data_IF_598237738221
#
_entry.id   IF_598237738221
#
_cell.length_a   1.000
_cell.length_b   1.000
_cell.length_c   1.000
_cell.angle_alpha   90.00
_cell.angle_beta   90.00
_cell.angle_gamma   90.00
#
_symmetry.space_group_name_H-M   'P 1'
#
loop_
_entity.id
_entity.type
_entity.pdbx_description
1 polymer ?
#
# COMPACT_ATOMS: atom_id res chain seq x y z
N UNK A 1 25.23 22.35 1.51
CA UNK A 1 25.20 20.89 0.54
C UNK A 1 23.94 20.49 0.03
N UNK A 2 23.58 20.97 -1.05
CA UNK A 2 22.26 20.26 -1.85
C UNK A 2 22.45 19.00 -1.47
N UNK A 3 21.41 18.46 -0.87
CA UNK A 3 21.35 17.06 -1.10
C UNK A 3 20.54 16.67 -2.13
N UNK A 4 20.92 15.33 -2.51
CA UNK A 4 20.41 14.69 -3.58
C UNK A 4 18.88 14.66 -3.66
N UNK A 5 18.56 15.33 -4.57
CA UNK A 5 16.38 15.44 -5.26
C UNK A 5 16.34 14.29 -6.12
N UNK A 6 15.46 13.42 -5.40
CA UNK A 6 14.58 12.50 -5.74
C UNK A 6 13.27 13.09 -6.36
N UNK A 7 12.91 12.59 -7.46
CA UNK A 7 11.85 12.83 -8.53
C UNK A 7 10.80 11.89 -8.03
N UNK A 8 9.34 11.71 -7.61
CA UNK A 8 8.14 11.04 -7.97
C UNK A 8 7.46 11.40 -8.71
N UNK A 9 7.18 10.42 -10.36
CA UNK A 9 6.67 10.65 -11.34
C UNK A 9 5.59 10.65 -10.56
N UNK A 10 4.68 9.55 -10.36
CA UNK A 10 3.34 9.22 -10.21
C UNK A 10 2.79 10.40 -8.87
N UNK A 11 1.98 11.47 -9.51
CA UNK A 11 1.02 12.54 -8.85
C UNK A 11 0.62 12.27 -7.45
N UNK A 12 -0.39 10.97 -7.83
CA UNK A 12 -0.68 10.70 -6.18
C UNK A 12 -0.09 10.15 -5.29
N UNK A 13 1.38 9.57 -5.90
CA UNK A 13 2.23 8.96 -4.66
C UNK A 13 2.73 10.40 -4.22
N UNK A 14 3.26 11.07 -5.10
CA UNK A 14 3.85 12.95 -4.47
C UNK A 14 3.06 13.12 -3.31
N UNK A 15 1.43 13.26 -3.59
CA UNK A 15 0.66 14.05 -2.98
C UNK A 15 0.62 12.96 -1.49
N UNK A 16 0.63 11.86 -1.42
CA UNK A 16 0.71 11.35 -0.52
C UNK A 16 1.74 11.22 0.73
N UNK A 17 3.11 11.02 -0.02
CA UNK A 17 4.22 11.55 0.58
C UNK A 17 4.53 12.80 1.17
N UNK A 18 3.78 14.15 0.85
CA UNK A 18 3.95 15.23 0.99
C UNK A 18 2.93 15.36 2.43
N UNK A 19 2.00 14.44 2.45
CA UNK A 19 0.55 14.61 3.15
C UNK A 19 1.36 13.96 4.59
N UNK A 20 1.87 12.75 4.61
CA UNK A 20 3.03 12.47 5.41
C UNK A 20 3.82 13.33 6.52
N UNK A 21 4.73 13.76 5.37
CA UNK A 21 5.65 14.95 5.95
C UNK A 21 5.13 15.96 6.61
N UNK A 22 3.84 16.37 6.30
CA UNK A 22 3.01 17.59 6.62
C UNK A 22 2.73 16.85 8.09
N UNK A 23 2.03 15.94 8.52
CA UNK A 23 2.12 15.06 9.42
C UNK A 23 3.24 14.79 10.56
N UNK A 24 4.47 14.94 10.38
CA UNK A 24 5.50 15.19 11.07
C UNK A 24 5.84 16.64 11.30
N UNK A 25 5.18 17.40 11.18
CA UNK A 25 5.92 18.79 11.02
C UNK A 25 7.10 19.36 9.90
N UNK A 26 7.18 18.13 9.28
CA UNK A 26 8.14 18.47 7.77
C UNK A 26 7.89 19.18 6.92
N UNK A 27 8.38 20.79 6.80
CA UNK A 27 8.28 21.33 5.54
C UNK A 27 8.99 20.57 4.29
N UNK A 28 8.19 19.88 3.17
CA UNK A 28 8.94 20.01 2.09
C UNK A 28 9.59 20.91 1.74
N UNK A 29 10.61 21.33 0.49
CA UNK A 29 11.16 22.26 -0.25
C UNK A 29 10.65 23.01 -1.10
N UNK A 30 9.56 23.34 -1.14
CA UNK A 30 8.84 23.90 -2.40
C UNK A 30 9.39 24.38 -3.42
N UNK A 31 10.38 24.74 -3.33
CA UNK A 31 11.38 25.67 -4.13
C UNK A 31 11.83 24.30 -5.41
N UNK A 32 11.52 23.03 -4.87
CA UNK A 32 11.88 21.89 -5.95
C UNK A 32 10.68 21.62 -6.75
N UNK A 33 10.01 22.27 -6.66
CA UNK A 33 8.31 22.11 -7.01
C UNK A 33 8.01 20.79 -6.87
N UNK A 34 6.66 20.19 -6.92
CA UNK A 34 5.33 19.42 -6.22
C UNK A 34 6.06 17.99 -6.00
N UNK A 35 6.73 17.15 -6.99
CA UNK A 35 7.25 16.05 -7.22
C UNK A 35 8.72 15.65 -6.67
N UNK A 36 9.15 16.72 -6.61
CA UNK A 36 10.70 16.73 -6.44
C UNK A 36 11.10 16.65 -4.70
N UNK A 37 11.57 15.65 -4.50
CA UNK A 37 12.12 15.70 -2.95
C UNK A 37 13.33 15.46 -2.54
N UNK A 38 13.86 16.18 -1.13
CA UNK A 38 15.09 15.70 -0.71
C UNK A 38 15.41 14.22 -0.38
N UNK A 39 15.95 13.72 -0.65
CA UNK A 39 16.39 12.29 0.12
C UNK A 39 16.22 12.21 1.15
N UNK A 40 16.85 13.58 2.70
CA UNK A 40 16.37 13.11 3.30
C UNK A 40 14.91 13.30 3.94
N UNK A 41 14.11 13.84 3.08
CA UNK A 41 13.04 13.69 3.07
C UNK A 41 11.95 12.88 2.98
N UNK A 42 12.53 11.72 1.78
CA UNK A 42 11.86 10.17 1.09
C UNK A 42 12.50 9.32 2.74
N UNK A 43 13.82 9.90 3.38
CA UNK A 43 13.73 8.92 4.24
C UNK A 43 13.20 8.88 5.72
N UNK A 44 12.20 10.17 5.94
CA UNK A 44 11.40 10.07 6.98
C UNK A 44 10.14 9.56 7.15
N UNK A 45 9.45 9.27 5.53
CA UNK A 45 8.47 8.16 5.18
C UNK A 45 8.89 6.97 5.81
N UNK A 46 8.05 6.16 7.11
CA UNK A 46 7.96 4.87 7.40
C UNK A 46 6.56 4.28 6.97
N UNK A 47 5.30 5.13 7.44
CA UNK A 47 4.27 5.02 6.93
C UNK A 47 3.62 5.70 6.06
N UNK A 48 3.00 4.68 4.95
CA UNK A 48 1.98 5.05 3.98
C UNK A 48 0.92 4.08 3.69
N UNK A 49 -0.44 5.08 3.66
CA UNK A 49 -1.43 5.23 3.19
C UNK A 49 -1.92 5.11 2.15
N UNK A 50 -2.73 3.78 1.22
CA UNK A 50 -2.63 4.28 -0.19
C UNK A 50 -4.54 3.73 -0.09
N UNK A 51 -5.30 4.90 0.42
CA UNK A 51 -7.00 4.52 0.27
C UNK A 51 -7.76 5.11 -0.57
N UNK A 52 -8.34 4.21 -0.99
CA UNK A 52 -9.17 4.95 -2.38
C UNK A 52 -8.69 5.91 -3.38
N UNK A 53 -7.68 5.98 -3.41
CA UNK A 53 -7.06 6.67 -4.39
C UNK A 53 -6.48 5.71 -5.83
N UNK A 54 -6.96 6.31 -7.08
CA UNK A 54 -6.09 5.89 -8.28
C UNK A 54 -4.80 5.62 -8.77
N UNK A 55 -4.15 5.24 -7.52
CA UNK A 55 -2.52 5.27 -7.45
C UNK A 55 -1.95 4.74 -8.94
N UNK A 56 -2.85 3.88 -9.66
CA UNK A 56 -2.00 3.07 -10.62
C UNK A 56 -1.10 1.99 -10.39
N UNK A 57 0.27 2.85 -10.33
CA UNK A 57 1.40 2.18 -10.55
C UNK A 57 1.97 2.61 -9.08
N UNK A 58 2.75 1.33 -8.59
CA UNK A 58 3.47 1.76 -7.14
C UNK A 58 4.80 1.15 -7.04
N UNK A 59 5.51 1.50 -8.09
CA UNK A 59 6.71 1.12 -8.27
C UNK A 59 8.29 1.66 -8.02
N UNK A 60 7.72 2.89 -7.40
CA UNK A 60 8.42 4.59 -7.17
C UNK A 60 8.13 4.16 -5.38
N UNK A 61 7.40 3.28 -4.92
CA UNK A 61 7.31 2.70 -3.71
C UNK A 61 9.24 2.40 -3.21
N UNK A 62 9.95 2.08 -4.11
CA UNK A 62 11.30 1.54 -3.78
C UNK A 62 12.28 3.03 -3.82
N UNK A 63 11.54 4.33 -3.54
CA UNK A 63 11.83 5.27 -3.12
C UNK A 63 12.02 5.60 -1.98
N UNK A 64 10.93 4.48 -1.54
CA UNK A 64 11.02 5.23 0.38
C UNK A 64 11.84 4.19 0.99
N UNK A 65 13.39 4.60 1.40
CA UNK A 65 14.03 3.56 1.92
C UNK A 65 13.90 3.00 3.24
N UNK A 66 12.74 3.67 4.13
CA UNK A 66 12.58 3.49 5.50
C UNK A 66 11.05 2.93 5.35
N UNK A 67 10.58 3.08 4.42
CA UNK A 67 9.33 2.24 4.49
C UNK A 67 8.97 1.06 5.57
N UNK A 68 7.61 1.16 6.43
CA UNK A 68 8.14 -0.16 7.44
C UNK A 68 6.36 -0.56 7.47
N UNK A 69 5.93 0.52 7.38
CA UNK A 69 4.13 0.13 7.56
C UNK A 69 3.59 0.64 6.04
N UNK A 70 2.66 -0.26 5.49
CA UNK A 70 1.98 0.09 4.23
C UNK A 70 0.71 -0.78 3.97
N UNK A 71 -0.10 0.37 4.00
CA UNK A 71 -1.70 0.06 4.02
C UNK A 71 -2.35 0.67 2.48
N UNK A 72 -2.61 -0.58 1.34
CA UNK A 72 -3.38 -0.43 0.59
C UNK A 72 -5.00 -1.05 0.45
N UNK A 73 -6.05 0.15 0.44
CA UNK A 73 -6.78 -0.32 0.22
C UNK A 73 -8.11 0.02 -0.39
N UNK A 74 -8.57 -0.77 -1.40
CA UNK A 74 -9.46 0.48 -1.91
C UNK A 74 -11.29 -0.39 -1.10
N UNK A 75 -11.94 0.61 -1.38
CA UNK A 75 -13.28 0.56 -0.67
C UNK A 75 -14.26 -0.05 -1.70
N UNK A 76 -14.58 -1.25 -1.06
CA UNK A 76 -15.43 -2.10 -1.74
C UNK A 76 -17.25 -1.51 -1.00
N UNK A 77 -17.69 -0.95 -1.96
CA UNK A 77 -18.99 -0.29 -1.72
C UNK A 77 -20.61 -0.93 -1.16
N UNK A 78 -19.78 -1.99 -0.64
CA UNK A 78 -20.71 -3.13 -0.18
C UNK A 78 -20.52 -2.62 1.49
N UNK A 79 -19.61 -1.81 1.99
CA UNK A 79 -19.32 -1.31 3.49
C UNK A 79 -20.11 0.10 3.55
N UNK A 80 -21.12 -0.72 4.68
CA UNK A 80 -21.97 0.63 5.49
C UNK A 80 -21.67 1.88 5.34
N UNK A 81 -22.20 2.87 4.85
CA UNK A 81 -21.82 4.27 4.83
C UNK A 81 -23.10 4.57 6.56
N UNK A 82 -22.60 4.95 7.45
CA UNK A 82 -23.10 4.87 8.56
C UNK A 82 -24.23 4.07 8.92
N UNK A 83 -24.06 2.64 8.80
CA UNK A 83 -24.74 1.95 9.08
C UNK A 83 -26.40 1.71 8.25
N UNK A 84 -26.12 1.92 7.11
CA UNK A 84 -27.13 2.40 5.90
C UNK A 84 -26.29 1.54 4.57
N UNK A 85 -27.13 -0.49 4.40
CA UNK A 85 -26.74 -0.57 3.21
C UNK A 85 -27.14 0.27 2.01
N UNK A 86 -26.17 0.53 1.10
CA UNK A 86 -26.16 1.38 -0.27
C UNK A 86 -26.63 0.39 -1.07
N UNK A 87 -28.27 1.33 -1.48
CA UNK A 87 -29.11 0.55 -2.40
C UNK A 87 -28.40 0.65 -4.11
N UNK A 88 -28.91 -0.42 -4.96
CA UNK A 88 -28.36 0.29 -6.38
C UNK A 88 -28.39 1.12 -7.32
N UNK A 89 -29.35 2.31 -6.69
CA UNK A 89 -29.28 3.83 -6.69
C UNK A 89 -28.18 4.47 -6.37
N UNK A 90 -27.49 4.26 -5.88
CA UNK A 90 -26.58 4.96 -5.03
C UNK A 90 -24.74 4.82 -5.65
N UNK A 91 -25.31 3.63 -6.66
CA UNK A 91 -24.24 2.94 -7.30
C UNK A 91 -23.61 4.09 -8.42
N UNK A 92 -24.38 4.60 -8.94
CA UNK A 92 -23.93 5.62 -10.15
C UNK A 92 -22.99 6.71 -9.75
N UNK A 93 -23.58 7.00 -8.66
CA UNK A 93 -22.39 8.30 -7.79
C UNK A 93 -20.90 8.31 -7.35
N UNK A 94 -20.77 6.57 -7.14
CA UNK A 94 -19.63 6.12 -6.18
C UNK A 94 -18.95 5.11 -7.03
N UNK A 95 -18.16 5.25 -8.10
CA UNK A 95 -17.75 4.51 -9.19
C UNK A 95 -16.68 3.92 -7.55
N UNK A 96 -16.28 2.81 -7.67
CA UNK A 96 -15.48 2.04 -6.60
C UNK A 96 -13.88 2.27 -6.83
N UNK A 97 -13.72 3.64 -6.39
CA UNK A 97 -12.19 4.03 -6.14
C UNK A 97 -11.47 2.60 -6.08
N UNK A 98 -11.27 2.42 -7.07
CA UNK A 98 -10.06 1.23 -7.19
C UNK A 98 -8.72 1.76 -7.15
N UNK A 99 -8.01 1.28 -6.78
CA UNK A 99 -6.73 1.72 -6.69
C UNK A 99 -6.14 1.98 -8.41
N UNK A 100 -6.76 0.74 -8.78
CA UNK A 100 -5.89 0.74 -10.58
C UNK A 100 -4.52 0.14 -10.63
N UNK A 101 -3.77 -0.44 -9.66
CA UNK A 101 -2.96 -1.31 -8.91
C UNK A 101 -3.12 -2.40 -10.14
N UNK A 102 -2.27 -2.65 -11.00
CA UNK A 102 -2.21 -4.12 -11.67
C UNK A 102 -0.58 -4.56 -11.35
N UNK A 103 -0.05 -4.29 -10.75
CA UNK A 103 1.61 -5.07 -10.23
C UNK A 103 1.42 -4.37 -8.82
N UNK A 104 1.76 -5.72 -8.22
CA UNK A 104 2.20 -5.68 -6.59
C UNK A 104 3.67 -6.25 -6.70
N UNK A 105 4.13 -6.54 -7.69
CA UNK A 105 5.56 -7.46 -7.38
C UNK A 105 7.11 -6.53 -6.67
N UNK A 106 6.79 -4.43 -6.67
CA UNK A 106 7.41 -4.08 -5.61
C UNK A 106 7.45 -3.98 -4.31
N UNK A 107 6.19 -4.72 -4.17
CA UNK A 107 6.32 -5.03 -2.28
C UNK A 107 7.46 -5.80 -2.13
N UNK A 108 7.05 -6.81 -2.61
CA UNK A 108 8.02 -7.68 -2.70
C UNK A 108 9.68 -7.24 -2.35
N UNK A 109 10.44 -6.17 -2.79
CA UNK A 109 11.62 -5.49 -2.67
C UNK A 109 11.57 -4.91 -1.36
N UNK A 110 10.25 -4.36 -0.42
CA UNK A 110 10.39 -3.76 0.64
C UNK A 110 10.96 -4.25 2.07
N UNK A 111 12.07 -5.03 1.91
CA UNK A 111 12.30 -5.65 3.12
C UNK A 111 12.73 -5.15 4.36
N UNK A 112 12.16 -3.75 4.26
CA UNK A 112 11.69 -3.45 6.09
C UNK A 112 10.68 -3.52 6.41
N UNK A 113 10.00 -3.32 5.39
CA UNK A 113 8.16 -4.05 6.14
C UNK A 113 7.81 -4.66 7.04
N UNK A 114 6.97 -3.92 8.13
CA UNK A 114 7.11 -4.03 9.31
C UNK A 114 5.51 -4.54 9.43
N UNK A 115 4.70 -3.97 8.96
CA UNK A 115 3.36 -4.08 8.75
C UNK A 115 2.99 -3.70 7.18
N UNK A 116 1.85 -4.79 6.74
CA UNK A 116 1.80 -5.33 5.34
C UNK A 116 0.36 -5.19 5.32
N UNK A 117 -0.92 -4.32 4.70
CA UNK A 117 -2.33 -4.43 4.81
C UNK A 117 -2.36 -4.37 3.43
N UNK A 118 -3.47 -5.22 2.36
CA UNK A 118 -3.64 -4.95 1.26
C UNK A 118 -4.99 -5.67 1.45
N UNK A 119 -6.18 -4.57 1.51
CA UNK A 119 -7.72 -4.94 0.95
C UNK A 119 -8.19 -4.86 -0.04
N UNK A 120 -9.29 -5.42 -0.06
CA UNK A 120 -10.22 -5.05 -1.05
C UNK A 120 -9.55 -5.00 -2.67
N UNK A 121 -8.74 -5.27 -2.99
CA UNK A 121 -7.80 -5.21 -4.70
C UNK A 121 -8.09 -6.54 -5.75
N UNK A 122 -8.61 -6.02 -6.43
CA UNK A 122 -9.30 -7.12 -7.31
C UNK A 122 -7.99 -7.74 -8.21
N UNK A 123 -6.92 -7.37 -8.57
CA UNK A 123 -5.89 -7.37 -9.22
C UNK A 123 -4.66 -8.25 -8.42
N UNK A 124 -4.68 -8.18 -7.26
CA UNK A 124 -3.81 -8.94 -6.17
C UNK A 124 -3.99 -10.36 -6.25
N UNK A 125 -3.25 -10.89 -7.10
CA UNK A 125 -3.33 -12.10 -7.40
C UNK A 125 -2.39 -13.67 -6.00
N UNK A 126 -0.95 -12.70 -6.30
CA UNK A 126 -0.36 -12.99 -4.91
C UNK A 126 0.77 -12.37 -4.67
N UNK A 127 1.18 -12.84 -3.61
CA UNK A 127 2.00 -11.90 -3.10
C UNK A 127 3.10 -12.57 -2.19
N UNK A 128 4.16 -12.23 -2.70
CA UNK A 128 5.72 -13.36 -1.88
C UNK A 128 6.12 -12.56 -0.61
N UNK A 129 6.29 -13.11 0.16
CA UNK A 129 7.14 -12.68 1.70
C UNK A 129 8.78 -12.61 1.67
N UNK A 130 9.07 -13.91 1.07
CA UNK A 130 10.41 -14.14 1.22
C UNK A 130 11.72 -13.43 1.66
N UNK A 131 11.30 -12.33 1.09
CA UNK A 131 12.52 -10.63 1.16
C UNK A 131 11.99 -9.62 2.54
N UNK A 132 10.61 -10.24 2.69
CA UNK A 132 9.88 -9.21 3.99
C UNK A 132 10.12 -9.73 5.39
N UNK A 133 11.63 -9.84 5.53
CA UNK A 133 12.11 -10.36 6.86
C UNK A 133 11.53 -9.50 8.24
N UNK A 134 11.59 -8.49 8.44
CA UNK A 134 11.22 -7.66 9.13
C UNK A 134 9.31 -8.05 9.80
N UNK A 135 8.91 -8.54 8.75
CA UNK A 135 7.14 -8.62 8.80
C UNK A 135 6.61 -9.09 9.96
N UNK A 136 6.04 -8.23 10.83
CA UNK A 136 5.23 -8.66 12.36
C UNK A 136 3.34 -8.69 11.79
N UNK A 137 3.20 -8.34 10.86
CA UNK A 137 1.47 -8.28 10.51
C UNK A 137 1.90 -8.24 8.77
N UNK A 138 0.87 -9.71 8.76
CA UNK A 138 0.63 -9.40 7.12
C UNK A 138 -1.35 -9.72 7.14
N UNK A 139 -1.78 -8.63 6.80
CA UNK A 139 -3.12 -8.59 6.69
C UNK A 139 -3.55 -8.55 4.87
N UNK A 140 -4.48 -9.60 4.67
CA UNK A 140 -4.50 -9.41 3.16
C UNK A 140 -6.55 -9.94 3.14
N UNK A 141 -7.16 -8.74 3.14
CA UNK A 141 -8.64 -8.74 3.48
C UNK A 141 -9.52 -9.00 2.12
N UNK A 142 -10.43 -9.76 2.04
CA UNK A 142 -11.33 -9.24 0.66
C UNK A 142 -10.76 -9.03 -0.20
N UNK A 143 -9.75 -9.72 -0.93
CA UNK A 143 -8.98 -9.89 -2.38
C UNK A 143 -9.41 -11.06 -3.57
N UNK A 144 -10.65 -10.81 -3.77
CA UNK A 144 -11.35 -12.07 -4.78
C UNK A 144 -10.34 -12.48 -5.37
N UNK A 145 -9.61 -12.32 -5.70
CA UNK A 145 -8.52 -12.97 -6.99
C UNK A 145 -7.03 -13.18 -6.65
N UNK A 146 -7.28 -13.24 -5.30
CA UNK A 146 -5.53 -13.65 -4.18
C UNK A 146 -5.60 -14.98 -4.06
N UNK A 147 -4.55 -15.65 -5.24
CA UNK A 147 -5.09 -17.21 -5.23
C UNK A 147 -3.49 -18.14 -4.11
N UNK A 148 -2.62 -17.18 -4.14
CA UNK A 148 -1.16 -18.00 -3.25
C UNK A 148 -0.30 -16.49 -2.19
N UNK A 149 -0.38 -16.91 -1.33
CA UNK A 149 0.82 -16.46 -0.23
C UNK A 149 2.51 -17.06 -0.15
N UNK A 150 3.22 -16.72 -0.72
CA UNK A 150 4.87 -17.51 -0.08
C UNK A 150 5.59 -16.89 0.29
N UNK A 151 6.65 -17.78 0.68
CA UNK A 151 7.30 -16.98 1.61
C UNK A 151 7.33 -16.86 3.16
N UNK A 152 5.95 -17.06 3.68
CA UNK A 152 5.82 -16.92 5.21
C UNK A 152 6.66 -17.96 6.22
N UNK A 153 7.87 -18.72 5.93
CA UNK A 153 8.08 -19.65 6.19
C UNK A 153 9.70 -18.86 6.87
N UNK A 154 9.75 -17.28 6.06
CA UNK A 154 10.78 -17.33 6.04
C UNK A 154 10.33 -15.74 7.05
N UNK A 155 9.32 -15.45 7.30
CA UNK A 155 8.72 -14.47 8.30
C UNK A 155 8.80 -14.90 9.67
N UNK A 156 9.82 -15.39 9.93
CA UNK A 156 10.22 -15.19 11.62
C UNK A 156 9.58 -14.59 12.98
N UNK A 157 9.76 -13.02 12.63
CA UNK A 157 8.78 -12.24 13.08
C UNK A 157 7.44 -12.11 13.09
N UNK A 158 6.70 -12.99 12.37
CA UNK A 158 5.19 -12.98 12.00
C UNK A 158 4.74 -13.05 13.02
N UNK A 159 3.78 -12.22 13.87
CA UNK A 159 2.75 -12.44 14.50
C UNK A 159 1.25 -12.53 14.78
N UNK A 160 1.06 -11.67 13.28
CA UNK A 160 -0.59 -11.79 12.91
C UNK A 160 -0.51 -11.94 11.20
N UNK A 161 -1.16 -12.66 11.23
CA UNK A 161 -1.62 -13.22 9.96
C UNK A 161 -3.15 -13.42 9.56
N UNK A 162 -3.70 -11.98 9.04
CA UNK A 162 -5.14 -12.20 8.28
C UNK A 162 -4.91 -12.41 7.10
N UNK A 163 -6.30 -13.48 6.80
CA UNK A 163 -6.36 -13.82 5.00
C UNK A 163 -7.69 -13.45 4.77
N UNK A 164 -8.50 -13.18 5.70
CA UNK A 164 -10.49 -13.41 5.80
C UNK A 164 -10.67 -12.95 4.66
N UNK A 165 -11.69 -13.72 3.98
CA UNK A 165 -12.64 -13.08 3.48
C UNK A 165 -12.10 -13.06 1.88
N UNK A 166 -11.09 -13.82 1.60
CA UNK A 166 -10.22 -14.18 0.61
C UNK A 166 -10.83 -15.40 -0.66
N UNK A 167 -10.68 -15.88 -2.00
CA UNK A 167 -11.17 -17.33 -2.18
C UNK A 167 -11.04 -18.15 -1.52
N UNK A 168 -11.99 -19.29 -1.22
CA UNK A 168 -11.58 -20.38 -0.58
C UNK A 168 -10.51 -21.02 -0.75
N UNK A 169 -9.75 -21.20 -1.70
CA UNK A 169 -8.78 -21.97 -2.02
C UNK A 169 -7.09 -21.46 -1.88
N UNK A 170 -7.00 -21.47 -0.57
CA UNK A 170 -5.35 -21.51 -0.06
C UNK A 170 -4.56 -22.20 -0.59
N UNK A 171 -3.25 -22.36 -1.20
CA UNK A 171 -2.31 -22.91 -0.90
C UNK A 171 -0.79 -22.45 -0.36
N UNK A 172 -0.68 -22.24 0.71
CA UNK A 172 0.28 -22.04 1.61
C UNK A 172 1.64 -22.74 1.21
N UNK A 173 2.03 -22.82 0.07
CA UNK A 173 3.46 -23.30 -0.76
C UNK A 173 4.39 -23.25 0.57
N UNK A 174 4.87 -24.23 1.29
CA UNK A 174 6.17 -24.29 1.73
C UNK A 174 7.17 -24.29 0.93
#
# INVERSE_FOLDING_TARGET
MSGEVVRIDNMYLAILIKKELDKKGIKKNESLGFQRFKKEELEQIKDLNIINTNIGEIDELEKLPNLRNLKICSVNMRTMIKGKLITPDDRYNYESKLSGIKDFSVIERLGKLEILQIDNEKNLKRIDTENLKNLASLKLRDNPNLKEVRGLDFNEELLELDLEHNRRRWFATK
#
